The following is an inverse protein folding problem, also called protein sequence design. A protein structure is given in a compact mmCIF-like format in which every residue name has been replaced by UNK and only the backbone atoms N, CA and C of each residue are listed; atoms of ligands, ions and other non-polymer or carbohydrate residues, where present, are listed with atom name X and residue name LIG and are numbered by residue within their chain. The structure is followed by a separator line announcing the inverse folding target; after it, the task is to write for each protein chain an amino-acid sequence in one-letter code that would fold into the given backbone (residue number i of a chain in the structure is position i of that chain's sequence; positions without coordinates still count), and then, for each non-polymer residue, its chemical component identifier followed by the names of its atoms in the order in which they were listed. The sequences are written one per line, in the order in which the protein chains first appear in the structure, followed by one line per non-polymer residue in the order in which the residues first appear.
data_IF_751921061861
#
_entry.id   IF_751921061861
#
_cell.length_a   1.000
_cell.length_b   1.000
_cell.length_c   1.000
_cell.angle_alpha   90.00
_cell.angle_beta   90.00
_cell.angle_gamma   90.00
#
_symmetry.space_group_name_H-M   'P 1'
#
loop_
_entity.id
_entity.type
_entity.pdbx_description
1 polymer ?
#
# COMPACT_ATOMS: atom_id res chain seq x y z
N UNK A 1 1.08 3.25 19.91
CA UNK A 1 0.50 3.68 18.24
C UNK A 1 2.37 3.48 17.87
N UNK A 2 2.61 2.24 17.14
CA UNK A 2 3.50 2.46 15.80
C UNK A 2 3.68 3.44 15.03
N UNK A 3 4.44 4.20 14.28
CA UNK A 3 4.33 5.36 13.76
C UNK A 3 4.96 4.43 12.41
N UNK A 4 3.72 4.98 11.35
CA UNK A 4 4.05 4.56 10.34
C UNK A 4 5.16 4.92 9.84
N UNK A 5 6.15 4.15 9.19
CA UNK A 5 7.19 4.71 9.04
C UNK A 5 8.14 3.68 8.14
N UNK A 6 8.02 4.00 6.36
CA UNK A 6 8.81 3.00 5.74
C UNK A 6 10.16 4.10 4.77
N UNK A 7 10.88 3.48 5.17
CA UNK A 7 12.44 4.13 3.96
C UNK A 7 12.21 4.06 2.66
N UNK A 8 12.42 5.03 1.69
CA UNK A 8 12.51 5.44 0.47
C UNK A 8 11.14 4.85 -0.35
N UNK A 9 10.28 5.14 0.37
CA UNK A 9 8.39 6.11 0.13
C UNK A 9 8.16 7.22 0.59
N UNK A 10 7.25 7.45 0.04
CA UNK A 10 6.21 8.98 0.69
C UNK A 10 4.87 8.23 1.03
N UNK A 11 4.46 8.52 2.44
CA UNK A 11 3.06 8.36 2.75
C UNK A 11 2.33 8.98 4.04
N UNK A 12 1.11 8.93 3.85
CA UNK A 12 0.55 9.75 4.44
C UNK A 12 -0.50 8.74 5.16
N UNK A 13 -0.53 8.89 6.35
CA UNK A 13 -1.80 7.45 7.43
C UNK A 13 -2.72 8.20 8.01
N UNK A 14 -4.14 8.09 7.71
CA UNK A 14 -4.58 8.28 8.81
C UNK A 14 -5.62 7.22 8.75
N UNK A 15 -6.53 7.31 10.48
CA UNK A 15 -6.69 6.32 10.78
C UNK A 15 -8.20 6.86 11.15
N UNK A 16 -9.89 6.83 10.69
CA UNK A 16 -10.88 6.76 11.22
C UNK A 16 -11.52 5.65 12.14
N UNK A 17 -11.33 6.51 13.26
CA UNK A 17 -12.24 5.63 14.65
C UNK A 17 -13.22 4.93 14.30
N UNK A 18 -13.52 3.28 14.60
CA UNK A 18 -14.58 3.12 14.11
C UNK A 18 -16.27 3.64 15.15
N UNK A 19 -15.91 4.56 15.92
CA UNK A 19 -16.95 5.93 16.74
C UNK A 19 -17.02 6.69 15.88
N UNK A 20 -16.24 6.99 15.37
CA UNK A 20 -16.32 8.31 14.14
C UNK A 20 -17.56 8.12 12.93
N UNK A 21 -17.56 6.69 12.33
CA UNK A 21 -18.46 5.74 11.52
C UNK A 21 -19.05 5.07 11.61
N UNK A 22 -20.16 5.18 12.98
CA UNK A 22 -20.96 3.94 13.42
C UNK A 22 -20.48 2.56 13.14
N UNK A 23 -19.02 2.18 12.77
CA UNK A 23 -18.88 0.78 12.66
C UNK A 23 -17.94 0.01 13.90
N UNK A 24 -17.82 -1.31 14.13
CA UNK A 24 -17.52 -2.20 15.31
C UNK A 24 -15.97 -1.97 14.76
N UNK A 25 -15.36 -1.61 13.87
CA UNK A 25 -13.78 -1.78 13.45
C UNK A 25 -13.06 0.09 12.73
N UNK A 26 -12.35 -0.08 13.06
CA UNK A 26 -11.80 1.30 12.33
C UNK A 26 -11.22 1.33 11.04
N UNK A 27 -11.04 1.98 10.43
CA UNK A 27 -10.63 2.35 8.83
C UNK A 27 -9.55 2.83 9.07
N UNK A 28 -8.19 2.25 8.78
CA UNK A 28 -6.99 2.94 8.37
C UNK A 28 -6.76 3.18 6.75
N UNK A 29 -6.69 4.04 6.55
CA UNK A 29 -6.33 4.61 5.43
C UNK A 29 -4.48 5.19 4.83
N UNK A 30 -3.58 4.30 3.85
CA UNK A 30 -2.95 5.22 3.04
C UNK A 30 -2.95 5.44 1.86
N UNK A 31 -2.11 6.39 1.86
CA UNK A 31 -1.79 7.43 0.74
C UNK A 31 -0.17 7.01 0.07
N UNK A 32 0.15 6.44 -0.53
CA UNK A 32 1.61 5.59 -1.08
C UNK A 32 1.88 6.72 -2.21
N UNK A 33 3.41 6.81 -1.97
CA UNK A 33 4.20 6.97 -3.42
C UNK A 33 5.63 6.47 -3.50
N UNK A 34 5.33 5.39 -4.21
CA UNK A 34 6.99 4.61 -4.63
C UNK A 34 7.98 5.61 -5.95
N UNK A 35 8.78 6.49 -5.47
CA UNK A 35 9.95 7.04 -6.30
C UNK A 35 10.23 6.16 -7.49
N UNK A 36 10.26 6.51 -9.03
CA UNK A 36 10.24 5.49 -10.15
C UNK A 36 11.93 5.06 -10.01
N UNK A 37 12.22 4.45 -9.61
CA UNK A 37 13.71 3.80 -9.59
C UNK A 37 13.94 1.76 -9.79
N UNK A 38 15.12 1.57 -9.77
CA UNK A 38 15.11 0.28 -9.87
C UNK A 38 14.96 -0.57 -8.72
N UNK A 39 15.07 0.39 -7.55
CA UNK A 39 14.51 -0.45 -6.10
C UNK A 39 13.16 -0.79 -6.25
N UNK A 40 12.24 -0.25 -6.81
CA UNK A 40 10.53 -0.69 -6.55
C UNK A 40 10.63 -1.97 -5.63
N UNK A 41 11.03 -2.96 -6.38
CA UNK A 41 10.82 -4.58 -5.98
C UNK A 41 11.28 -4.66 -4.34
N UNK A 42 12.51 -4.14 -3.85
CA UNK A 42 12.91 -4.21 -2.57
C UNK A 42 11.52 -3.04 -1.62
N UNK A 43 11.62 -1.92 -1.99
CA UNK A 43 10.61 -1.39 -1.06
C UNK A 43 9.54 -1.61 -1.54
N UNK A 44 9.00 -2.62 -1.97
CA UNK A 44 8.15 -3.23 -2.33
C UNK A 44 7.53 -4.32 -1.33
N UNK A 45 8.76 -4.93 -0.90
CA UNK A 45 9.21 -6.30 -0.06
C UNK A 45 8.75 -5.59 1.42
N UNK A 46 9.90 -4.41 1.56
CA UNK A 46 9.94 -3.81 3.01
C UNK A 46 8.28 -3.22 3.02
N UNK A 47 7.33 -2.30 2.27
CA UNK A 47 6.25 -1.91 2.53
C UNK A 47 5.44 -3.03 2.91
N UNK A 48 5.46 -4.28 2.32
CA UNK A 48 4.74 -5.32 2.69
C UNK A 48 4.62 -5.70 3.63
N UNK A 49 6.30 -6.21 4.45
CA UNK A 49 6.55 -6.56 5.62
C UNK A 49 6.01 -5.98 6.54
N UNK A 50 6.05 -4.21 6.83
CA UNK A 50 5.49 -3.68 7.60
C UNK A 50 3.94 -3.37 7.66
N UNK A 51 3.23 -3.58 6.35
CA UNK A 51 1.94 -3.84 6.45
C UNK A 51 1.65 -5.14 6.99
N UNK A 52 2.25 -6.23 6.67
CA UNK A 52 1.58 -7.09 7.72
C UNK A 52 1.48 -7.47 8.88
N UNK A 53 2.73 -6.84 9.45
CA UNK A 53 2.76 -6.42 11.13
C UNK A 53 1.49 -5.48 11.33
N UNK A 54 1.25 -4.54 10.53
CA UNK A 54 0.75 -3.47 11.13
C UNK A 54 -1.09 -4.34 10.99
N UNK A 55 -1.15 -5.09 10.41
CA UNK A 55 -2.58 -5.85 9.98
C UNK A 55 -2.66 -6.95 11.18
N UNK A 56 -1.51 -7.16 11.97
CA UNK A 56 -1.73 -8.41 12.55
C UNK A 56 -2.09 -7.64 13.78
N UNK A 57 -1.50 -6.89 13.73
CA UNK A 57 -1.99 -5.63 15.54
C UNK A 57 -3.02 -5.71 15.61
N UNK A 58 -4.19 -5.18 14.31
CA UNK A 58 -5.35 -4.69 13.79
C UNK A 58 -6.08 -5.77 13.18
N UNK A 59 -6.53 -6.81 13.21
CA UNK A 59 -6.56 -8.29 12.71
C UNK A 59 -8.09 -7.67 12.24
N UNK A 60 -8.95 -7.42 12.83
CA UNK A 60 -10.52 -6.72 12.73
C UNK A 60 -11.03 -5.24 11.83
N UNK A 61 -9.68 -4.52 11.85
CA UNK A 61 -10.12 -3.35 10.99
C UNK A 61 -9.81 -3.18 9.34
N UNK A 62 -10.37 -2.40 8.93
CA UNK A 62 -10.30 -1.95 7.99
C UNK A 62 -8.90 -1.41 6.92
N UNK A 63 -8.91 -1.55 6.16
CA UNK A 63 -7.55 -1.00 5.12
C UNK A 63 -7.83 -0.54 3.61
N UNK A 64 -7.41 0.26 3.39
CA UNK A 64 -7.54 1.08 2.00
C UNK A 64 -5.86 1.69 1.94
N UNK A 65 -5.14 0.74 0.95
CA UNK A 65 -4.08 1.08 0.49
C UNK A 65 -3.78 1.84 -1.23
N UNK A 66 -3.45 2.69 -1.41
CA UNK A 66 -4.13 3.61 -2.26
C UNK A 66 -2.76 4.32 -2.62
N UNK A 67 -2.59 4.77 -3.75
CA UNK A 67 -1.37 5.66 -4.79
C UNK A 67 -0.46 5.31 -5.52
N UNK A 68 0.25 5.61 -6.23
CA UNK A 68 1.15 5.77 -6.68
C UNK A 68 2.55 5.07 -6.39
N UNK A 69 2.36 3.95 -6.97
CA UNK A 69 3.34 2.92 -7.01
C UNK A 69 4.41 2.62 -7.54
N UNK A 70 4.52 3.66 -8.68
CA UNK A 70 5.16 2.89 -10.01
C UNK A 70 5.50 1.40 -10.04
N UNK A 71 4.29 1.32 -10.42
CA UNK A 71 4.06 -0.05 -10.79
C UNK A 71 4.24 -0.35 -11.84
N UNK A 72 5.27 -1.77 -12.79
CA UNK A 72 4.66 -1.79 -14.11
C UNK A 72 3.54 -1.81 -14.65
N UNK A 73 3.45 -0.91 -16.17
CA UNK A 73 1.75 -1.23 -16.56
C UNK A 73 1.74 -2.73 -16.80
N UNK A 74 0.19 -3.27 -16.34
CA UNK A 74 0.35 -4.64 -16.39
C UNK A 74 -0.97 -4.88 -17.55
N UNK A 75 -0.85 -5.02 -18.99
CA UNK A 75 -2.28 -5.27 -20.00
C UNK A 75 -2.13 -6.56 -19.62
N UNK A 76 -3.67 -7.48 -20.19
CA UNK A 76 -4.34 -8.52 -19.67
C UNK A 76 -4.52 -8.98 -21.30
N UNK A 77 -3.76 -9.80 -21.69
CA UNK A 77 -3.79 -10.63 -23.16
C UNK A 77 -4.13 -12.47 -23.44
N UNK A 78 -4.92 -12.64 -23.89
CA UNK A 78 -5.93 -14.15 -23.60
C UNK A 78 -5.86 -14.58 -21.83
N UNK A 79 -6.38 -13.99 -20.99
CA UNK A 79 -6.08 -14.31 -19.98
C UNK A 79 -4.46 -13.92 -19.23
N UNK A 80 -3.64 -13.75 -20.05
CA UNK A 80 -2.61 -13.65 -19.18
C UNK A 80 -1.66 -12.61 -18.61
N UNK A 81 -1.32 -11.65 -17.50
CA UNK A 81 -0.95 -10.33 -17.44
C UNK A 81 0.28 -10.52 -18.18
N UNK A 82 0.68 -9.54 -19.35
CA UNK A 82 1.76 -8.78 -19.73
C UNK A 82 2.04 -7.53 -18.88
N UNK A 83 3.18 -7.52 -18.75
CA UNK A 83 4.14 -6.30 -18.63
C UNK A 83 4.63 -5.85 -19.35
N UNK A 84 3.86 -4.45 -19.70
CA UNK A 84 4.68 -3.56 -20.75
C UNK A 84 5.25 -2.20 -19.98
N UNK A 85 6.53 -2.21 -21.09
CA UNK A 85 7.79 -1.35 -20.65
C UNK A 85 6.94 0.42 -20.85
N UNK A 86 7.12 1.17 -19.66
CA UNK A 86 6.13 2.71 -19.59
C UNK A 86 7.72 3.20 -20.67
N UNK A 87 6.87 3.52 -21.76
CA UNK A 87 7.11 4.54 -22.79
C UNK A 87 8.26 4.11 -24.25
N UNK A 88 7.28 2.86 -25.01
CA UNK A 88 7.87 3.25 -25.99
C UNK A 88 7.24 3.99 -26.97
#
# INVERSE_FOLDING_TARGET
MAEWHCSGLESVWVTIPAKAVKTRHNLHIATVYIPPNDQIPSILHIFMNQLSEIKSQNCNDHFIIAGDFNLPIIDWQYGEPIILRKGS
#
